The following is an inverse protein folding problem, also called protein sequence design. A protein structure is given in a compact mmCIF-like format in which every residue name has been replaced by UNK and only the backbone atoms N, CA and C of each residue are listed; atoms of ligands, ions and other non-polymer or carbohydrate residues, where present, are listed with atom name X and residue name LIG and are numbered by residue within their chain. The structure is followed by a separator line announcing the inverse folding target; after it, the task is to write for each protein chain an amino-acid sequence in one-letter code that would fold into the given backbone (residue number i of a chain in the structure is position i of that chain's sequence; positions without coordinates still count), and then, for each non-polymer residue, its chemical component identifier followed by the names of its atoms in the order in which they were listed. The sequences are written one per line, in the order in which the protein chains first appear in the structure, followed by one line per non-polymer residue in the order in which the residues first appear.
data_IF_338130913650
#
_entry.id   IF_338130913650
#
_cell.length_a   1.000
_cell.length_b   1.000
_cell.length_c   1.000
_cell.angle_alpha   90.00
_cell.angle_beta   90.00
_cell.angle_gamma   90.00
#
_symmetry.space_group_name_H-M   'P 1'
#
loop_
_entity.id
_entity.type
_entity.pdbx_description
1 polymer ?
#
# COMPACT_ATOMS: atom_id res chain seq x y z
N UNK A 1 -52.49 -40.02 -41.83
CA UNK A 1 -52.86 -41.02 -43.03
C UNK A 1 -52.19 -41.08 -44.15
N UNK A 2 -52.17 -39.81 -44.94
CA UNK A 2 -51.79 -38.89 -46.08
C UNK A 2 -49.86 -39.25 -46.60
N UNK A 3 -49.25 -39.49 -45.30
CA UNK A 3 -48.23 -39.31 -45.64
C UNK A 3 -47.44 -40.74 -45.37
N UNK A 4 -48.15 -42.03 -44.66
CA UNK A 4 -47.81 -43.05 -44.68
C UNK A 4 -48.78 -43.94 -45.96
N UNK A 5 -50.03 -43.46 -46.26
CA UNK A 5 -49.78 -44.11 -47.72
C UNK A 5 -49.22 -43.43 -48.73
N UNK A 6 -48.25 -42.87 -48.79
CA UNK A 6 -46.83 -42.28 -49.79
C UNK A 6 -45.94 -43.16 -49.46
N UNK A 7 -46.12 -43.84 -48.20
CA UNK A 7 -45.08 -44.55 -47.92
C UNK A 7 -43.81 -43.36 -47.66
N UNK A 8 -43.61 -42.43 -47.07
CA UNK A 8 -43.08 -41.37 -46.46
C UNK A 8 -43.14 -41.48 -45.10
N UNK A 9 -41.74 -41.67 -44.63
CA UNK A 9 -41.56 -41.56 -42.81
C UNK A 9 -42.08 -40.27 -42.22
N UNK A 10 -42.82 -40.35 -41.54
CA UNK A 10 -43.42 -38.93 -41.00
C UNK A 10 -43.56 -39.32 -39.55
N UNK A 11 -42.25 -39.16 -38.79
CA UNK A 11 -42.47 -39.46 -37.46
C UNK A 11 -42.64 -38.09 -36.47
N UNK A 12 -43.19 -38.21 -34.91
CA UNK A 12 -43.31 -37.16 -34.38
C UNK A 12 -41.82 -36.70 -34.55
N UNK A 13 -40.56 -36.84 -34.09
CA UNK A 13 -39.42 -36.25 -33.99
C UNK A 13 -38.81 -35.32 -35.22
N UNK A 14 -39.30 -35.89 -36.26
CA UNK A 14 -39.15 -34.99 -37.75
C UNK A 14 -40.55 -33.78 -37.84
N UNK A 15 -41.38 -33.45 -37.31
CA UNK A 15 -42.43 -32.78 -36.96
C UNK A 15 -41.65 -31.72 -35.48
N UNK A 16 -40.78 -32.28 -34.03
CA UNK A 16 -40.28 -31.53 -33.14
C UNK A 16 -39.18 -30.43 -33.86
N UNK A 17 -38.62 -31.13 -34.97
CA UNK A 17 -37.16 -30.95 -35.39
C UNK A 17 -37.69 -29.70 -36.50
N UNK A 18 -39.35 -29.20 -37.21
CA UNK A 18 -40.01 -28.66 -37.70
C UNK A 18 -40.53 -27.64 -37.08
N UNK A 19 -40.61 -28.08 -35.79
CA UNK A 19 -41.15 -26.78 -34.94
C UNK A 19 -40.18 -26.09 -33.97
N UNK A 20 -39.55 -26.56 -34.15
CA UNK A 20 -37.75 -26.12 -33.53
C UNK A 20 -37.20 -25.74 -34.61
N UNK A 21 -37.71 -25.26 -35.98
CA UNK A 21 -37.36 -24.47 -37.16
C UNK A 21 -36.09 -25.17 -37.15
N UNK A 22 -35.16 -26.24 -37.14
CA UNK A 22 -34.31 -26.77 -37.36
C UNK A 22 -33.66 -26.80 -38.89
N UNK A 23 -32.70 -26.10 -39.57
CA UNK A 23 -32.79 -25.76 -40.70
C UNK A 23 -32.62 -27.09 -41.34
N UNK A 24 -33.17 -27.16 -42.41
CA UNK A 24 -33.20 -28.73 -43.66
C UNK A 24 -34.22 -29.32 -43.48
N UNK A 25 -34.48 -29.61 -42.14
CA UNK A 25 -35.75 -30.54 -41.92
C UNK A 25 -36.91 -30.61 -43.04
N UNK A 26 -37.49 -29.02 -42.73
CA UNK A 26 -38.83 -29.09 -43.71
C UNK A 26 -38.07 -29.38 -44.90
N UNK A 27 -37.16 -29.00 -45.69
CA UNK A 27 -36.65 -29.24 -47.17
C UNK A 27 -36.64 -30.59 -47.58
N UNK A 28 -35.86 -31.63 -46.92
CA UNK A 28 -35.48 -32.89 -46.65
C UNK A 28 -36.99 -33.60 -46.79
N UNK A 29 -37.92 -33.11 -46.24
CA UNK A 29 -39.69 -33.36 -46.27
C UNK A 29 -39.83 -33.18 -47.07
N UNK A 30 -40.09 -31.99 -48.05
CA UNK A 30 -40.77 -31.67 -49.60
C UNK A 30 -40.29 -32.50 -49.89
N UNK A 31 -38.59 -32.74 -50.10
CA UNK A 31 -37.86 -33.79 -51.31
C UNK A 31 -38.10 -34.87 -51.68
N UNK A 32 -38.80 -35.59 -50.28
CA UNK A 32 -38.94 -36.98 -50.16
C UNK A 32 -40.39 -37.12 -50.62
N UNK A 33 -41.39 -35.91 -50.08
CA UNK A 33 -43.05 -35.66 -50.89
C UNK A 33 -42.77 -35.35 -52.70
N UNK A 34 -41.88 -34.70 -52.65
CA UNK A 34 -41.27 -34.41 -54.30
C UNK A 34 -41.38 -35.71 -55.10
N UNK A 35 -40.41 -36.62 -54.62
CA UNK A 35 -39.76 -37.87 -55.46
C UNK A 35 -41.13 -39.13 -55.10
N UNK A 36 -41.83 -38.79 -54.44
CA UNK A 36 -42.82 -40.09 -54.29
C UNK A 36 -44.13 -39.55 -54.85
N UNK A 37 -44.54 -38.56 -55.60
CA UNK A 37 -45.73 -37.82 -56.40
C UNK A 37 -45.27 -37.96 -57.67
N UNK A 38 -43.94 -37.76 -58.11
CA UNK A 38 -43.01 -37.94 -59.19
C UNK A 38 -43.34 -39.29 -59.73
N UNK A 39 -43.31 -40.50 -58.70
CA UNK A 39 -43.59 -41.99 -59.21
C UNK A 39 -45.29 -42.30 -59.17
N UNK A 40 -45.76 -41.30 -58.48
CA UNK A 40 -47.41 -41.35 -58.97
C UNK A 40 -48.19 -40.65 -59.69
N UNK A 41 -47.47 -39.94 -60.71
CA UNK A 41 -47.70 -38.86 -61.71
C UNK A 41 -48.01 -39.49 -63.34
N UNK A 42 -48.60 -39.51 -64.08
CA UNK A 42 -49.37 -39.68 -65.36
C UNK A 42 -48.14 -39.18 -66.33
N UNK A 43 -47.48 -40.00 -66.84
CA UNK A 43 -46.38 -39.95 -67.93
C UNK A 43 -47.16 -38.12 -68.90
N UNK A 44 -46.35 -37.14 -69.21
CA UNK A 44 -46.56 -36.08 -69.66
C UNK A 44 -45.98 -36.05 -71.00
N UNK A 45 -45.46 -36.90 -71.53
CA UNK A 45 -44.84 -37.07 -72.86
C UNK A 45 -45.12 -38.72 -73.34
N UNK A 46 -46.07 -38.65 -74.43
CA UNK A 46 -46.28 -40.14 -75.19
C UNK A 46 -45.56 -41.18 -75.86
N UNK A 47 -44.52 -41.63 -74.21
CA UNK A 47 -43.77 -42.88 -75.20
C UNK A 47 -44.62 -44.00 -74.06
N UNK A 48 -45.11 -44.85 -74.74
CA UNK A 48 -45.09 -46.44 -74.06
C UNK A 48 -44.13 -47.08 -74.12
N UNK A 49 -43.98 -46.81 -72.39
CA UNK A 49 -42.96 -48.06 -71.70
C UNK A 49 -43.95 -48.79 -70.40
N UNK A 50 -43.80 -49.66 -69.97
CA UNK A 50 -44.89 -50.26 -69.33
C UNK A 50 -45.04 -49.48 -68.24
N UNK A 51 -46.26 -49.25 -67.96
CA UNK A 51 -47.07 -48.13 -66.79
C UNK A 51 -47.51 -49.14 -65.58
N UNK A 52 -46.67 -49.55 -64.72
CA UNK A 52 -47.28 -50.04 -63.54
C UNK A 52 -48.61 -49.12 -63.00
N UNK A 53 -49.80 -49.74 -63.06
CA UNK A 53 -51.05 -49.04 -62.72
C UNK A 53 -50.55 -48.23 -61.20
N UNK A 54 -50.87 -46.80 -61.51
CA UNK A 54 -50.84 -45.99 -59.83
C UNK A 54 -51.48 -47.14 -59.03
N UNK A 55 -50.75 -47.18 -57.80
CA UNK A 55 -51.04 -48.09 -56.83
C UNK A 55 -52.24 -47.51 -56.02
N UNK A 56 -53.49 -47.74 -55.88
CA UNK A 56 -54.89 -47.74 -55.64
C UNK A 56 -54.14 -47.68 -54.04
N UNK A 57 -54.68 -46.49 -53.63
CA UNK A 57 -53.92 -45.60 -51.88
C UNK A 57 -55.13 -46.63 -51.14
N UNK A 58 -54.79 -47.75 -50.77
CA UNK A 58 -55.61 -48.97 -50.05
C UNK A 58 -56.26 -47.53 -48.66
N UNK A 59 -57.68 -47.23 -48.57
CA UNK A 59 -58.47 -46.84 -47.20
C UNK A 59 -57.67 -47.77 -46.60
N UNK A 60 -57.21 -46.52 -45.19
CA UNK A 60 -56.13 -47.66 -44.16
C UNK A 60 -57.56 -47.92 -43.17
N UNK A 61 -57.57 -48.72 -42.72
CA UNK A 61 -58.00 -49.31 -41.68
C UNK A 61 -58.70 -48.21 -40.43
N UNK A 62 -59.87 -47.79 -40.25
CA UNK A 62 -60.22 -46.54 -39.65
C UNK A 62 -59.40 -46.82 -38.37
N UNK A 63 -60.11 -47.71 -37.26
CA UNK A 63 -59.43 -47.91 -35.60
C UNK A 63 -58.01 -47.89 -36.01
N UNK A 64 -56.96 -48.62 -37.11
CA UNK A 64 -55.85 -48.40 -37.23
C UNK A 64 -55.36 -47.16 -37.18
N UNK A 65 -55.67 -46.61 -38.09
CA UNK A 65 -55.03 -45.12 -38.58
C UNK A 65 -55.48 -44.11 -36.95
N UNK A 66 -56.74 -44.60 -36.10
CA UNK A 66 -56.96 -43.91 -34.93
C UNK A 66 -56.12 -44.01 -34.26
N UNK A 67 -55.53 -44.95 -33.93
CA UNK A 67 -54.89 -45.34 -32.87
C UNK A 67 -53.36 -44.90 -33.02
N UNK A 68 -52.74 -44.73 -34.04
CA UNK A 68 -51.51 -44.72 -34.38
C UNK A 68 -51.51 -43.15 -34.82
N UNK A 69 -52.48 -42.50 -35.02
CA UNK A 69 -52.50 -40.95 -34.73
C UNK A 69 -52.83 -40.40 -32.98
N UNK A 70 -53.54 -41.32 -32.57
CA UNK A 70 -53.26 -40.96 -30.87
C UNK A 70 -52.17 -41.03 -30.43
N UNK A 71 -51.53 -42.50 -30.94
CA UNK A 71 -49.55 -42.34 -30.52
C UNK A 71 -48.68 -41.26 -30.85
N UNK A 72 -49.06 -40.67 -32.29
CA UNK A 72 -48.51 -39.78 -32.73
C UNK A 72 -48.75 -38.54 -31.75
N UNK A 73 -49.66 -38.32 -31.29
CA UNK A 73 -50.09 -37.44 -30.47
C UNK A 73 -49.68 -37.28 -29.40
N UNK A 74 -49.19 -38.43 -28.72
CA UNK A 74 -48.66 -38.57 -26.86
C UNK A 74 -47.45 -38.47 -27.15
N UNK A 75 -46.75 -39.04 -28.63
CA UNK A 75 -44.85 -38.68 -29.00
C UNK A 75 -44.86 -37.51 -28.88
N UNK A 76 -45.62 -36.25 -29.67
CA UNK A 76 -45.46 -35.06 -29.69
C UNK A 76 -45.59 -34.63 -28.66
N UNK A 77 -46.43 -35.03 -27.51
CA UNK A 77 -46.87 -34.15 -26.72
C UNK A 77 -45.54 -34.19 -25.46
N UNK A 78 -44.75 -35.55 -25.49
CA UNK A 78 -43.59 -35.73 -24.79
C UNK A 78 -42.14 -35.07 -24.92
N UNK A 79 -42.08 -34.70 -26.54
CA UNK A 79 -41.26 -34.20 -26.86
C UNK A 79 -41.23 -32.39 -26.86
N UNK A 80 -42.45 -31.89 -26.71
CA UNK A 80 -42.93 -30.94 -26.56
C UNK A 80 -43.14 -30.43 -24.84
N UNK A 81 -42.23 -28.88 -24.66
CA UNK A 81 -42.29 -28.93 -23.25
C UNK A 81 -43.88 -28.78 -23.01
N UNK A 82 -44.78 -28.62 -21.66
CA UNK A 82 -46.18 -28.49 -21.23
C UNK A 82 -45.83 -27.14 -21.55
N UNK A 83 -46.61 -26.01 -21.74
CA UNK A 83 -46.86 -24.76 -21.58
C UNK A 83 -47.05 -24.54 -20.31
N UNK A 84 -47.37 -25.20 -19.16
CA UNK A 84 -47.53 -24.91 -17.75
C UNK A 84 -45.67 -24.60 -17.12
N UNK A 85 -45.06 -25.60 -18.12
CA UNK A 85 -43.73 -25.64 -17.57
C UNK A 85 -42.96 -24.29 -17.76
N UNK A 86 -42.99 -23.94 -19.25
CA UNK A 86 -42.97 -22.65 -20.19
C UNK A 86 -43.28 -21.75 -19.13
N UNK A 87 -44.38 -21.31 -18.78
CA UNK A 87 -45.21 -20.23 -18.36
C UNK A 87 -43.94 -20.41 -16.47
N UNK A 88 -44.46 -21.79 -16.13
CA UNK A 88 -43.34 -21.63 -14.45
C UNK A 88 -42.15 -21.06 -14.66
N UNK A 89 -41.62 -21.53 -16.03
CA UNK A 89 -39.88 -21.15 -16.39
C UNK A 89 -39.99 -19.64 -16.20
N UNK A 90 -40.87 -18.88 -17.01
CA UNK A 90 -40.95 -17.86 -17.34
C UNK A 90 -41.31 -16.93 -15.98
N UNK A 91 -42.16 -17.43 -14.95
CA UNK A 91 -42.13 -16.93 -14.23
C UNK A 91 -41.23 -16.78 -12.93
N UNK A 92 -40.43 -17.96 -12.67
CA UNK A 92 -39.44 -17.87 -12.02
C UNK A 92 -38.15 -17.27 -12.39
N UNK A 93 -38.37 -16.75 -13.88
CA UNK A 93 -36.98 -15.80 -14.38
C UNK A 93 -36.57 -14.73 -13.65
N UNK A 94 -37.56 -14.31 -13.11
CA UNK A 94 -37.71 -12.88 -12.71
C UNK A 94 -37.03 -12.78 -11.55
N UNK A 95 -37.42 -14.07 -10.33
CA UNK A 95 -36.55 -14.50 -9.41
C UNK A 95 -35.21 -14.54 -9.15
N UNK A 96 -34.84 -15.46 -10.14
CA UNK A 96 -33.61 -15.56 -10.58
C UNK A 96 -32.59 -14.25 -11.38
N UNK A 97 -32.94 -13.29 -12.33
CA UNK A 97 -32.81 -12.36 -12.24
C UNK A 97 -32.50 -11.13 -10.71
N UNK A 98 -33.32 -10.93 -10.06
CA UNK A 98 -33.31 -10.68 -8.79
C UNK A 98 -32.02 -11.43 -7.77
N UNK A 99 -32.22 -12.70 -7.82
CA UNK A 99 -31.42 -13.05 -6.64
C UNK A 99 -30.10 -12.51 -7.60
N UNK A 100 -29.74 -12.85 -8.73
CA UNK A 100 -28.50 -12.48 -9.32
C UNK A 100 -28.01 -11.01 -9.53
N UNK A 101 -28.64 -9.88 -9.40
CA UNK A 101 -29.15 -8.51 -8.71
C UNK A 101 -28.53 -8.21 -7.44
N UNK A 102 -28.76 -8.88 -6.74
CA UNK A 102 -28.90 -9.23 -4.88
C UNK A 102 -27.37 -9.37 -4.72
N UNK A 103 -26.91 -10.88 -5.11
CA UNK A 103 -25.71 -11.48 -5.18
C UNK A 103 -24.53 -10.34 -5.60
N UNK A 104 -24.72 -9.91 -6.73
CA UNK A 104 -23.60 -9.26 -6.91
C UNK A 104 -23.45 -7.97 -6.85
N UNK A 105 -24.56 -7.23 -6.01
CA UNK A 105 -24.89 -6.23 -5.24
C UNK A 105 -24.22 -6.23 -3.84
N UNK A 106 -24.46 -7.36 -3.23
CA UNK A 106 -23.88 -7.88 -1.77
C UNK A 106 -22.26 -7.91 -2.04
N UNK A 107 -21.70 -8.75 -3.27
CA UNK A 107 -20.55 -8.95 -3.49
C UNK A 107 -19.45 -7.76 -3.76
N UNK A 108 -20.18 -6.46 -4.30
CA UNK A 108 -19.61 -4.98 -4.63
C UNK A 108 -19.03 -4.80 -3.11
N UNK A 109 -20.25 -4.45 -1.89
CA UNK A 109 -20.57 -3.85 -1.16
C UNK A 109 -19.74 -4.98 0.25
N UNK A 110 -19.25 -5.82 -0.22
CA UNK A 110 -18.37 -6.79 0.72
C UNK A 110 -16.85 -6.46 0.29
N UNK A 111 -16.55 -6.16 -1.22
CA UNK A 111 -15.40 -5.53 -1.30
C UNK A 111 -14.84 -4.56 -1.49
N UNK A 112 -16.29 -3.33 -1.17
CA UNK A 112 -15.96 -2.19 -0.52
C UNK A 112 -15.33 -1.80 0.72
N UNK A 113 -16.05 -2.48 1.70
CA UNK A 113 -16.18 -2.90 2.94
C UNK A 113 -14.74 -3.62 3.40
N UNK A 114 -14.09 -4.41 2.73
CA UNK A 114 -12.90 -5.17 2.45
C UNK A 114 -11.66 -4.10 2.28
N UNK A 115 -11.95 -3.39 1.47
CA UNK A 115 -11.39 -2.08 1.15
C UNK A 115 -10.89 -0.84 2.03
N UNK A 116 -12.27 -0.53 2.23
CA UNK A 116 -11.91 0.70 3.73
C UNK A 116 -11.70 -0.22 4.66
N UNK A 117 -11.72 -1.50 4.88
CA UNK A 117 -10.65 -2.19 6.54
C UNK A 117 -9.54 -2.45 5.71
N UNK A 118 -8.63 -2.07 4.80
CA UNK A 118 -7.22 -2.04 4.31
C UNK A 118 -6.95 -0.90 4.58
N UNK A 119 -7.59 0.42 3.73
CA UNK A 119 -7.21 1.38 4.21
C UNK A 119 -7.34 2.21 5.22
N UNK A 120 -8.16 2.02 6.33
CA UNK A 120 -8.07 1.99 7.30
C UNK A 120 -6.87 1.70 8.12
N UNK A 121 -6.70 0.32 8.49
CA UNK A 121 -5.52 -0.20 8.87
C UNK A 121 -4.40 0.50 8.67
N UNK A 122 -4.16 0.81 7.19
CA UNK A 122 -3.04 1.18 6.68
C UNK A 122 -2.96 2.90 6.82
N UNK A 123 -3.86 3.76 7.44
CA UNK A 123 -3.74 5.33 7.83
C UNK A 123 -3.88 4.65 9.28
N UNK A 124 -4.03 3.71 10.25
CA UNK A 124 -3.71 3.56 11.60
C UNK A 124 -2.20 3.42 11.51
N UNK A 125 -1.70 2.83 10.78
CA UNK A 125 -0.51 2.12 10.62
C UNK A 125 0.59 3.94 10.43
N UNK A 126 -0.09 4.27 9.28
CA UNK A 126 0.80 5.59 8.56
C UNK A 126 0.57 6.94 10.29
N UNK A 127 -0.33 6.94 10.94
CA UNK A 127 -0.55 7.66 12.05
C UNK A 127 0.17 7.58 13.03
N UNK A 128 0.52 5.99 13.24
CA UNK A 128 1.35 5.61 14.17
C UNK A 128 2.69 5.83 14.32
N UNK A 129 3.28 5.66 12.89
CA UNK A 129 4.62 6.09 12.49
C UNK A 129 4.81 7.29 12.36
N UNK A 130 4.19 8.13 11.82
CA UNK A 130 4.06 9.68 12.12
C UNK A 130 4.93 10.23 13.54
N UNK A 131 3.30 9.77 14.56
CA UNK A 131 3.78 9.80 15.91
C UNK A 131 5.15 9.37 16.76
N UNK A 132 5.83 8.10 16.26
CA UNK A 132 6.99 7.86 16.49
C UNK A 132 8.02 8.77 15.76
N UNK A 133 8.33 9.34 14.73
CA UNK A 133 8.61 10.07 14.11
C UNK A 133 8.71 11.17 14.50
N UNK A 134 7.59 12.09 14.87
CA UNK A 134 7.64 13.53 15.36
C UNK A 134 8.08 13.31 17.11
N UNK A 135 7.74 11.82 17.50
CA UNK A 135 8.73 11.62 18.80
C UNK A 135 10.01 11.86 18.90
N UNK A 136 10.79 11.29 17.78
CA UNK A 136 11.60 10.67 17.57
C UNK A 136 12.82 12.56 17.07
N UNK A 137 11.83 13.26 16.54
CA UNK A 137 12.36 14.43 15.69
C UNK A 137 12.52 15.37 17.49
N UNK A 138 11.37 15.60 18.30
CA UNK A 138 11.73 16.15 19.41
C UNK A 138 12.57 15.69 20.03
N UNK A 139 12.82 14.36 20.48
CA UNK A 139 13.46 14.11 21.54
C UNK A 139 15.55 14.68 20.49
N UNK A 140 15.71 14.31 19.89
CA UNK A 140 16.89 14.88 19.16
C UNK A 140 17.00 16.04 19.04
N UNK A 141 15.74 16.91 19.11
CA UNK A 141 16.08 18.25 19.21
C UNK A 141 16.33 18.98 20.32
N UNK A 142 14.83 18.21 21.31
CA UNK A 142 15.48 18.27 23.11
C UNK A 142 17.09 18.11 23.25
N UNK A 143 17.66 17.17 22.70
CA UNK A 143 19.55 16.66 23.31
C UNK A 143 19.96 17.62 22.43
N UNK A 144 20.25 17.98 21.59
CA UNK A 144 20.73 18.79 20.64
C UNK A 144 21.01 20.08 21.57
N UNK A 145 19.42 20.75 21.87
CA UNK A 145 19.30 21.60 22.54
C UNK A 145 20.01 21.91 24.14
N UNK A 146 19.93 20.76 24.57
CA UNK A 146 20.52 20.63 25.96
C UNK A 146 22.20 20.36 25.84
N UNK A 147 22.28 19.65 24.77
CA UNK A 147 24.18 19.88 24.88
C UNK A 147 24.63 21.01 24.42
N UNK A 148 23.58 21.98 23.75
CA UNK A 148 24.36 23.46 23.23
C UNK A 148 23.91 24.40 24.90
N UNK A 149 23.17 24.14 25.05
CA UNK A 149 22.97 25.15 27.14
C UNK A 149 24.02 24.55 27.71
N UNK A 150 24.43 23.27 27.66
CA UNK A 150 25.82 22.92 28.66
C UNK A 150 27.13 23.25 27.91
N UNK A 151 27.12 23.49 26.90
CA UNK A 151 28.16 23.74 26.16
C UNK A 151 28.36 25.26 26.38
N UNK A 152 27.34 25.90 26.36
CA UNK A 152 27.18 27.32 26.64
C UNK A 152 27.08 27.66 28.21
N UNK A 153 27.03 26.90 29.39
CA UNK A 153 27.12 26.58 31.05
C UNK A 153 28.33 26.53 31.14
N UNK A 154 29.34 25.48 30.02
CA UNK A 154 30.44 25.55 30.33
C UNK A 154 31.49 26.69 30.14
N UNK A 155 31.36 27.04 28.69
CA UNK A 155 31.61 28.58 28.77
C UNK A 155 32.15 29.70 29.73
N UNK A 156 30.32 29.85 29.88
CA UNK A 156 30.60 30.94 31.15
C UNK A 156 30.85 30.86 32.00
N UNK A 157 31.16 28.79 32.74
CA UNK A 157 31.63 28.96 33.98
C UNK A 157 33.46 28.98 33.63
N UNK A 158 33.88 28.89 32.43
CA UNK A 158 35.38 29.40 32.16
C UNK A 158 36.13 30.82 32.28
N UNK A 159 35.00 31.29 31.80
CA UNK A 159 34.87 32.41 32.17
C UNK A 159 35.08 33.46 33.27
N UNK A 160 34.08 32.47 34.17
CA UNK A 160 33.86 33.16 35.28
C UNK A 160 35.33 32.67 36.28
N UNK A 161 35.67 31.54 36.09
CA UNK A 161 36.63 30.83 36.70
C UNK A 161 37.93 31.60 36.35
N UNK A 162 37.98 32.34 35.04
CA UNK A 162 39.35 33.30 34.23
C UNK A 162 39.21 34.42 35.29
N UNK A 163 37.64 34.96 35.06
CA UNK A 163 37.85 36.78 36.05
C UNK A 163 38.27 36.59 37.25
N UNK A 164 37.88 35.14 38.32
CA UNK A 164 38.36 34.97 39.43
C UNK A 164 39.59 35.33 39.45
N UNK A 165 40.42 33.56 38.83
CA UNK A 165 42.00 34.62 38.62
C UNK A 165 42.74 35.51 38.71
N UNK A 166 42.05 36.01 37.43
CA UNK A 166 42.58 37.54 37.53
C UNK A 166 42.60 38.10 38.17
N UNK A 167 40.98 38.88 39.03
CA UNK A 167 41.27 38.95 40.18
C UNK A 167 42.19 38.75 41.38
N UNK A 168 42.17 37.34 41.85
CA UNK A 168 43.14 36.99 42.69
C UNK A 168 44.95 37.14 42.66
N UNK A 169 45.19 37.04 40.99
CA UNK A 169 46.67 37.33 40.60
C UNK A 169 46.87 39.28 40.96
N UNK A 170 45.58 40.09 40.33
CA UNK A 170 45.79 41.05 40.70
C UNK A 170 45.67 42.02 42.19
N UNK A 171 44.83 41.10 43.03
CA UNK A 171 44.93 41.20 44.68
C UNK A 171 46.32 41.13 44.91
N UNK A 172 46.71 39.83 44.82
CA UNK A 172 48.25 39.40 45.65
C UNK A 172 49.50 40.37 44.96
N UNK A 173 49.10 40.70 43.54
CA UNK A 173 50.10 41.88 43.03
C UNK A 173 50.22 42.57 44.00
N UNK A 174 48.70 43.44 44.14
CA UNK A 174 48.88 44.67 44.67
C UNK A 174 49.80 44.63 46.21
N UNK A 175 49.26 43.35 46.95
CA UNK A 175 49.43 43.21 48.26
C UNK A 175 51.38 43.13 48.33
N UNK A 176 51.32 42.44 47.47
CA UNK A 176 53.00 42.36 47.34
C UNK A 176 53.37 43.87 46.67
N UNK A 177 53.04 44.32 45.91
CA UNK A 177 53.69 46.07 45.93
C UNK A 177 53.76 46.68 46.75
N UNK A 178 52.80 46.45 48.06
CA UNK A 178 52.26 47.45 49.43
C UNK A 178 53.36 46.94 50.29
N UNK A 179 53.50 45.58 50.40
CA UNK A 179 54.43 44.98 51.09
C UNK A 179 56.14 45.20 50.93
N UNK A 180 56.19 45.05 49.44
CA UNK A 180 57.87 45.34 49.18
C UNK A 180 58.11 47.02 49.26
N UNK A 181 56.74 48.45 48.94
CA UNK A 181 57.12 49.60 49.81
C UNK A 181 57.68 49.59 51.39
N UNK A 182 56.38 48.89 52.08
CA UNK A 182 56.88 48.96 53.11
C UNK A 182 57.88 48.40 53.42
N UNK A 183 58.48 47.23 53.15
CA UNK A 183 60.15 47.05 53.32
C UNK A 183 61.06 47.63 52.33
N UNK A 184 60.72 48.63 51.86
CA UNK A 184 61.59 49.57 51.30
C UNK A 184 62.01 51.06 52.30
N UNK A 185 60.73 51.01 52.27
CA UNK A 185 60.65 52.15 53.19
C UNK A 185 61.45 52.28 54.74
N UNK A 186 61.02 50.71 55.35
CA UNK A 186 61.54 50.50 56.66
C UNK A 186 63.13 50.13 56.49
N UNK A 187 63.64 49.89 55.09
CA UNK A 187 64.94 49.83 54.36
C UNK A 187 65.32 51.18 54.61
N UNK A 188 65.03 52.05 54.19
CA UNK A 188 65.10 53.57 53.71
C UNK A 188 65.51 54.15 55.31
N UNK A 189 64.60 53.97 56.44
CA UNK A 189 64.64 54.77 57.53
C UNK A 189 65.50 54.07 58.51
N UNK A 190 66.29 52.45 58.04
CA UNK A 190 67.32 51.93 58.96
C UNK A 190 68.43 52.82 58.33
N UNK A 191 68.50 53.10 56.99
CA UNK A 191 69.93 53.48 56.40
C UNK A 191 70.01 54.40 56.54
N UNK A 192 68.76 55.67 56.88
CA UNK A 192 68.69 57.06 57.15
C UNK A 192 69.12 56.99 58.26
N UNK A 193 68.35 56.07 59.68
CA UNK A 193 68.74 56.17 60.30
C UNK A 193 70.43 55.45 61.21
N UNK A 194 70.85 54.82 60.35
CA UNK A 194 72.84 54.45 60.35
C UNK A 194 73.60 55.67 60.14
N UNK A 195 73.51 56.53 59.19
CA UNK A 195 73.90 57.62 58.48
C UNK A 195 73.18 58.53 59.74
N UNK A 196 72.40 58.95 60.05
CA UNK A 196 72.16 59.84 61.20
C UNK A 196 73.01 59.76 63.11
N UNK A 197 72.84 57.94 62.77
CA UNK A 197 73.93 57.67 64.03
C UNK A 197 75.43 57.98 63.66
N UNK A 198 76.08 57.72 62.28
CA UNK A 198 77.57 57.22 62.09
C UNK A 198 77.85 59.01 62.47
N UNK A 199 76.84 60.10 61.72
CA UNK A 199 76.93 61.57 61.94
C UNK A 199 77.21 61.76 63.01
N UNK A 200 76.11 61.17 64.18
CA UNK A 200 76.57 61.55 65.14
C UNK A 200 77.41 61.38 66.14
N UNK A 201 78.12 60.05 65.96
CA UNK A 201 78.99 59.68 66.39
C UNK A 201 80.31 60.05 66.14
N UNK A 202 80.41 60.51 64.37
CA UNK A 202 81.87 61.64 63.94
C UNK A 202 81.53 62.67 64.69
N UNK A 203 80.17 63.45 65.23
CA UNK A 203 79.76 64.49 66.43
C UNK A 203 80.34 64.49 67.49
N UNK A 204 80.31 63.46 67.99
CA UNK A 204 81.20 63.10 69.69
C UNK A 204 82.54 62.71 69.54
N UNK A 205 83.43 62.70 68.06
CA UNK A 205 84.56 62.65 68.37
C UNK A 205 85.16 60.94 68.84
N UNK A 206 83.99 59.94 67.71
CA UNK A 206 84.60 58.30 68.06
C UNK A 206 84.53 58.64 66.26
N UNK A 207 86.14 57.75 65.87
CA UNK A 207 86.30 57.69 64.28
C UNK A 207 86.09 56.12 64.38
N UNK A 208 85.07 55.90 63.59
CA UNK A 208 84.92 54.29 62.96
C UNK A 208 85.63 54.30 61.88
N UNK A 209 86.33 53.71 62.25
CA UNK A 209 86.84 53.09 60.70
C UNK A 209 86.56 51.76 60.74
N UNK A 210 85.73 52.06 59.13
CA UNK A 210 85.21 50.31 58.13
C UNK A 210 86.20 49.42 58.00
N UNK A 211 85.74 47.66 58.59
CA UNK A 211 86.69 46.79 58.37
C UNK A 211 86.36 45.88 56.88
N UNK A 212 86.77 46.60 55.57
CA UNK A 212 86.52 46.41 54.06
C UNK A 212 87.21 46.72 52.91
N UNK A 213 88.20 47.23 53.14
CA UNK A 213 89.32 47.67 52.22
C UNK A 213 90.22 46.83 52.30
N UNK A 214 90.38 45.77 51.74
CA UNK A 214 91.66 45.19 51.07
C UNK A 214 91.21 43.61 50.49
N UNK A 215 91.04 43.16 49.79
CA UNK A 215 91.94 41.64 49.13
C UNK A 215 91.20 41.77 47.44
N UNK A 216 92.52 41.33 46.78
CA UNK A 216 93.00 41.06 45.66
C UNK A 216 91.93 40.21 44.64
N UNK A 217 91.68 40.65 43.46
CA UNK A 217 91.52 39.87 42.10
C UNK A 217 92.98 39.23 42.09
N UNK A 218 93.48 38.00 41.29
CA UNK A 218 92.24 37.31 40.26
C UNK A 218 92.37 35.75 40.16
N UNK A 219 91.49 34.99 39.28
CA UNK A 219 91.80 33.58 38.72
C UNK A 219 90.50 33.22 37.87
N UNK A 220 91.04 33.22 36.63
CA UNK A 220 90.63 32.24 35.56
C UNK A 220 91.05 30.74 35.93
N UNK A 221 89.87 29.57 35.61
CA UNK A 221 89.68 28.68 35.44
C UNK A 221 88.39 28.23 34.92
N UNK A 222 88.55 27.44 33.56
CA UNK A 222 87.80 26.64 32.28
C UNK A 222 85.84 27.23 32.68
#
# INVERSE_FOLDING_TARGET
PIFRSLQIRFNAKQINDIIKEKRGSSLQLLCQLKMKLEKVGIPLDGHMSDTKPAKKLNPGKEKYDTQAHNHFKVQLQELNESQKNINLKNHLKKFEEIRQKQEAQAHREDEKEHEMKIKLKHDMRHSQIDKLQRNAGFMEEWLRKGIEDWKKNQNVKKEREKKQLQFEFTLTKKLESQTMTQINKAKSEVIDGIEEFENNLKRNGIETEAPGSKESSPSKTR
#
